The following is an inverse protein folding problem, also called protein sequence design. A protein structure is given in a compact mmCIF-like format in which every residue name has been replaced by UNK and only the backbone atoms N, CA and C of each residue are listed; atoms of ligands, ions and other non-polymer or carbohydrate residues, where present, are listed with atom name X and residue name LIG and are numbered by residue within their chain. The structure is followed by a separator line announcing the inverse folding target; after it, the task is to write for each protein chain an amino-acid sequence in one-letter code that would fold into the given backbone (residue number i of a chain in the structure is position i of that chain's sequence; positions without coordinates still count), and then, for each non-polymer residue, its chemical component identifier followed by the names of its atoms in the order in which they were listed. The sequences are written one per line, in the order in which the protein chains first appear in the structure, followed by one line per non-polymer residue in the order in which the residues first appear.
data_IF_484185168763
#
_entry.id   IF_484185168763
#
_cell.length_a   1.000
_cell.length_b   1.000
_cell.length_c   1.000
_cell.angle_alpha   90.00
_cell.angle_beta   90.00
_cell.angle_gamma   90.00
#
_symmetry.space_group_name_H-M   'P 1'
#
loop_
_entity.id
_entity.type
_entity.pdbx_description
1 polymer ?
#
# COMPACT_ATOMS: atom_id res chain seq x y z
N UNK A 1 6.37 25.52 -10.16
CA UNK A 1 5.27 25.41 -8.54
C UNK A 1 6.42 26.34 -7.40
N UNK A 2 6.13 26.92 -6.71
CA UNK A 2 7.08 27.48 -5.29
C UNK A 2 5.75 26.57 -4.14
N UNK A 3 6.59 26.19 -3.47
CA UNK A 3 6.47 25.85 -1.81
C UNK A 3 7.00 26.40 -0.68
N UNK A 4 6.09 27.00 -0.02
CA UNK A 4 6.55 27.32 1.60
C UNK A 4 5.65 26.59 2.44
N UNK A 5 6.13 26.53 3.14
CA UNK A 5 6.11 26.07 4.75
C UNK A 5 6.56 25.85 5.59
N UNK A 6 5.97 25.88 7.35
CA UNK A 6 6.38 25.34 8.52
C UNK A 6 6.80 24.10 9.03
N UNK A 7 6.09 23.39 8.22
CA UNK A 7 6.47 21.97 8.71
C UNK A 7 7.03 21.04 7.17
N UNK A 8 8.50 21.35 7.55
CA UNK A 8 9.33 20.74 6.47
C UNK A 8 10.05 19.86 6.67
N UNK A 9 9.50 18.72 7.78
CA UNK A 9 9.48 17.32 7.27
C UNK A 9 8.58 16.78 6.78
N UNK A 10 7.72 17.51 5.75
CA UNK A 10 6.88 16.96 5.16
C UNK A 10 7.12 17.73 3.67
N UNK A 11 7.69 18.19 3.89
CA UNK A 11 7.89 18.68 1.85
C UNK A 11 7.94 18.11 0.86
N UNK A 12 8.39 16.62 1.13
CA UNK A 12 8.53 15.98 -0.10
C UNK A 12 6.86 14.92 0.20
N UNK A 13 6.46 15.01 0.72
CA UNK A 13 4.90 14.44 0.97
C UNK A 13 3.59 15.38 0.24
N UNK A 14 3.96 16.84 0.95
CA UNK A 14 3.17 18.07 0.06
C UNK A 14 3.48 18.48 -1.50
N UNK A 15 4.58 18.27 -1.63
CA UNK A 15 5.29 18.27 -3.92
C UNK A 15 4.52 16.82 -3.86
N UNK A 16 4.82 15.54 -3.54
CA UNK A 16 4.12 14.35 -4.16
C UNK A 16 2.13 14.95 -3.89
N UNK A 17 1.64 15.09 -3.00
CA UNK A 17 0.11 15.54 -3.57
C UNK A 17 0.05 16.88 -4.17
N UNK A 18 0.78 17.56 -4.43
CA UNK A 18 0.62 18.37 -5.21
C UNK A 18 0.32 17.83 -6.94
N UNK A 19 1.53 16.80 -6.99
CA UNK A 19 1.88 16.85 -8.21
C UNK A 19 0.99 15.52 -9.08
N UNK A 20 -0.04 15.05 -7.74
CA UNK A 20 -1.07 14.25 -8.16
C UNK A 20 -2.42 15.15 -8.27
N UNK A 21 -3.05 16.06 -7.98
CA UNK A 21 -3.94 17.32 -8.09
C UNK A 21 -3.82 17.51 -9.29
N UNK A 22 -2.86 18.33 -9.75
CA UNK A 22 -2.90 18.76 -11.03
C UNK A 22 -1.60 19.43 -11.96
N UNK A 23 -1.60 19.50 -13.03
CA UNK A 23 -0.05 20.29 -13.46
C UNK A 23 0.45 21.57 -12.82
N UNK A 24 1.59 20.99 -12.30
CA UNK A 24 2.05 21.99 -10.90
C UNK A 24 2.63 23.56 -11.14
N UNK A 25 2.57 23.63 -12.67
CA UNK A 25 2.83 24.72 -13.65
C UNK A 25 2.43 26.22 -13.36
N UNK A 26 3.21 27.16 -12.55
CA UNK A 26 2.35 28.28 -11.68
C UNK A 26 2.08 28.42 -10.56
N UNK A 27 1.89 27.73 -9.97
CA UNK A 27 1.97 27.52 -8.71
C UNK A 27 2.18 27.48 -7.44
N UNK A 28 1.45 28.73 -6.86
CA UNK A 28 2.38 29.29 -5.69
C UNK A 28 1.64 28.68 -4.39
N UNK A 29 2.07 28.00 -3.36
CA UNK A 29 1.18 27.03 -2.42
C UNK A 29 2.04 27.54 -1.16
N UNK A 30 1.55 27.95 -0.34
CA UNK A 30 1.94 27.57 1.52
C UNK A 30 0.97 27.31 2.29
N UNK A 31 2.25 26.87 3.00
CA UNK A 31 1.01 25.47 4.31
C UNK A 31 1.82 25.90 5.51
N UNK A 32 0.75 25.89 6.25
CA UNK A 32 1.29 26.10 8.31
C UNK A 32 0.78 25.51 9.04
N UNK A 33 0.78 24.79 9.78
CA UNK A 33 0.34 23.58 10.39
C UNK A 33 0.84 23.95 11.70
N UNK A 34 -0.12 23.90 12.66
CA UNK A 34 -0.20 24.28 14.30
C UNK A 34 -0.81 23.43 15.02
N UNK A 35 -0.51 22.91 16.62
CA UNK A 35 -1.17 21.75 17.16
C UNK A 35 -1.40 22.23 18.58
N UNK A 36 -2.57 22.08 18.64
CA UNK A 36 -2.66 22.51 20.46
C UNK A 36 -3.49 21.64 21.02
N UNK A 37 -2.86 20.97 22.32
CA UNK A 37 -3.38 19.64 22.66
C UNK A 37 -3.19 18.31 21.50
N UNK A 38 -5.15 18.10 21.30
CA UNK A 38 -5.29 16.68 20.32
C UNK A 38 -5.87 17.92 19.39
N UNK A 39 -5.47 19.01 19.00
CA UNK A 39 -5.55 19.46 17.46
C UNK A 39 -5.34 19.62 16.78
N UNK A 40 -5.17 19.78 15.59
CA UNK A 40 -4.42 20.09 14.61
C UNK A 40 -4.69 20.57 13.75
N UNK A 41 -4.13 22.24 12.99
CA UNK A 41 -4.69 23.46 12.49
C UNK A 41 -4.06 23.31 11.47
N UNK A 42 -4.64 23.35 10.16
CA UNK A 42 -3.43 23.31 8.60
C UNK A 42 -4.19 24.65 8.14
N UNK A 43 -3.66 25.89 7.70
CA UNK A 43 -3.85 26.75 6.68
C UNK A 43 -2.91 26.67 5.57
N UNK A 44 -3.60 26.26 4.49
CA UNK A 44 -3.03 26.58 2.75
C UNK A 44 -3.33 27.99 1.98
N UNK A 45 -2.44 28.59 1.58
CA UNK A 45 -2.73 29.52 0.45
C UNK A 45 -2.20 28.87 -1.17
N UNK A 46 -3.38 29.17 -1.35
CA UNK A 46 -2.98 28.53 -3.36
C UNK A 46 -3.10 30.33 -3.76
N UNK A 47 -1.98 30.35 -4.71
CA UNK A 47 -2.23 31.77 -5.49
C UNK A 47 -3.45 32.97 -4.59
N UNK A 48 -3.01 33.19 -3.41
CA UNK A 48 -3.39 33.87 -2.35
C UNK A 48 -5.06 33.75 -2.23
N UNK A 49 -5.38 32.65 -2.36
CA UNK A 49 -6.77 31.98 -1.86
C UNK A 49 -6.34 31.64 -0.64
N UNK A 50 -7.03 31.35 0.40
CA UNK A 50 -6.77 30.75 1.71
C UNK A 50 -7.73 29.92 2.18
N UNK A 51 -7.39 28.72 2.77
CA UNK A 51 -8.04 28.08 3.25
C UNK A 51 -7.24 27.55 4.16
N UNK A 52 -8.82 26.92 5.74
CA UNK A 52 -8.28 26.92 7.44
C UNK A 52 -9.39 25.28 6.96
N UNK A 53 -8.38 24.49 7.65
CA UNK A 53 -9.10 23.34 8.08
C UNK A 53 -8.47 22.82 9.85
N UNK A 54 -9.35 21.86 10.64
CA UNK A 54 -9.05 21.73 11.54
C UNK A 54 -9.74 20.25 11.85
N UNK A 55 -8.56 19.47 12.83
CA UNK A 55 -9.08 18.03 13.06
C UNK A 55 -8.85 17.95 14.46
N UNK A 56 -9.43 16.69 15.31
CA UNK A 56 -9.22 16.46 16.34
C UNK A 56 -8.97 15.34 16.37
N UNK A 57 -7.58 14.74 17.25
CA UNK A 57 -7.46 13.43 17.38
C UNK A 57 -6.65 13.08 18.19
N UNK A 58 -7.19 12.26 18.95
CA UNK A 58 -6.07 11.23 20.47
C UNK A 58 -5.14 10.08 20.05
N UNK A 59 -3.95 10.37 20.45
CA UNK A 59 -3.14 9.79 20.29
C UNK A 59 -2.34 9.24 21.12
N UNK A 60 -1.65 7.83 21.14
CA UNK A 60 -1.44 7.35 22.44
C UNK A 60 0.44 7.56 22.30
N UNK A 61 1.24 8.23 21.82
CA UNK A 61 2.50 8.28 21.51
C UNK A 61 2.58 8.71 20.43
N UNK A 62 4.08 9.85 20.20
CA UNK A 62 4.88 10.30 19.22
C UNK A 62 4.76 9.63 17.44
N UNK A 63 4.89 8.45 17.39
CA UNK A 63 4.71 7.95 16.08
C UNK A 63 3.34 7.67 15.55
N UNK A 64 2.08 7.94 16.83
CA UNK A 64 0.60 8.26 16.02
C UNK A 64 0.42 9.48 15.66
N UNK A 65 1.02 10.40 16.46
CA UNK A 65 0.73 12.01 16.28
C UNK A 65 1.74 12.27 14.88
N UNK A 66 2.54 11.69 14.66
CA UNK A 66 3.33 12.12 13.54
C UNK A 66 2.77 11.45 12.11
N UNK A 67 2.11 10.57 12.54
CA UNK A 67 0.83 9.79 11.23
C UNK A 67 -0.01 10.78 11.09
N UNK A 68 -0.64 11.38 12.30
CA UNK A 68 -1.78 12.37 12.37
C UNK A 68 -1.38 13.74 11.46
N UNK A 69 -0.48 14.16 11.85
CA UNK A 69 0.00 15.45 11.72
C UNK A 69 -0.05 14.99 10.02
N UNK A 70 0.76 14.13 9.61
CA UNK A 70 1.45 13.84 8.07
C UNK A 70 -0.30 13.99 7.63
N UNK A 71 -1.21 13.48 7.80
CA UNK A 71 -2.10 13.03 7.19
C UNK A 71 -3.11 14.33 7.20
N UNK A 72 -2.84 15.26 7.95
CA UNK A 72 -4.49 16.15 7.80
C UNK A 72 -3.46 17.24 7.25
N UNK A 73 -2.06 17.57 7.44
CA UNK A 73 -1.51 18.68 6.52
C UNK A 73 -1.78 18.14 5.09
N UNK A 74 -1.53 17.22 4.42
CA UNK A 74 -1.68 16.00 3.23
C UNK A 74 -3.08 16.16 2.51
N UNK A 75 -4.11 16.17 3.52
CA UNK A 75 -5.78 16.09 3.01
C UNK A 75 -6.02 17.87 2.91
N UNK A 76 -5.40 18.62 4.22
CA UNK A 76 -5.92 20.30 3.60
C UNK A 76 -4.86 20.64 2.48
N UNK A 77 -4.11 19.79 2.27
CA UNK A 77 -3.65 20.38 0.77
C UNK A 77 -4.02 20.03 -0.40
N UNK A 78 -4.34 18.33 -0.30
CA UNK A 78 -5.80 18.13 -0.95
C UNK A 78 -6.92 19.06 -1.42
N UNK A 79 -7.25 19.23 -0.65
CA UNK A 79 -8.82 19.70 -0.20
C UNK A 79 -8.44 21.58 -0.81
N UNK A 80 -7.57 21.99 -0.56
CA UNK A 80 -7.15 23.36 -0.94
C UNK A 80 -6.98 23.45 -2.37
N UNK A 81 -6.52 22.41 -2.90
CA UNK A 81 -5.69 22.83 -4.19
C UNK A 81 -7.00 22.17 -5.05
N UNK A 82 -7.37 21.11 -4.72
CA UNK A 82 -8.96 20.60 -5.81
C UNK A 82 -9.97 21.53 -5.60
N UNK A 83 -10.46 22.42 -4.54
CA UNK A 83 -11.00 23.43 -4.93
C UNK A 83 -10.74 24.84 -5.75
N UNK A 84 -9.55 24.80 -5.42
CA UNK A 84 -8.63 25.85 -6.20
C UNK A 84 -9.01 25.68 -8.30
N UNK A 85 -8.46 24.62 -8.12
CA UNK A 85 -8.13 23.89 -9.60
C UNK A 85 -9.53 23.84 -10.03
N UNK A 86 -10.08 23.21 -9.52
CA UNK A 86 -11.65 21.95 -10.06
C UNK A 86 -11.23 20.97 -10.22
N UNK A 87 -9.96 20.32 -10.42
CA UNK A 87 -9.47 19.01 -10.24
C UNK A 87 -9.53 18.27 -9.26
N UNK A 88 -10.23 16.80 -9.23
CA UNK A 88 -10.34 15.92 -8.10
C UNK A 88 -9.90 14.84 -8.76
N UNK A 89 -9.03 14.38 -7.72
CA UNK A 89 -8.44 12.66 -7.60
C UNK A 89 -9.57 11.12 -7.16
N UNK A 90 -9.55 10.33 -8.13
CA UNK A 90 -10.81 9.19 -7.48
C UNK A 90 -10.69 8.42 -6.39
N UNK A 91 -9.18 8.82 -6.01
CA UNK A 91 -9.01 8.27 -4.42
C UNK A 91 -9.16 9.36 -3.55
N UNK A 92 -9.24 10.44 -4.05
CA UNK A 92 -8.80 11.83 -2.74
C UNK A 92 -7.74 12.21 -2.25
N UNK A 93 -7.70 12.14 -1.23
CA UNK A 93 -6.46 12.48 -0.27
C UNK A 93 -5.88 11.31 0.43
N UNK A 94 -5.57 9.95 -0.39
CA UNK A 94 -4.74 9.10 -0.31
C UNK A 94 -4.02 8.70 -1.05
N UNK A 95 -3.49 9.52 -1.65
CA UNK A 95 -1.88 9.57 -2.10
C UNK A 95 -0.81 8.80 -1.23
N UNK A 96 -0.16 7.94 -1.94
CA UNK A 96 0.58 6.96 -0.86
C UNK A 96 0.27 6.07 0.27
N UNK A 97 -1.39 6.51 0.54
CA UNK A 97 -2.11 5.27 1.70
C UNK A 97 -2.91 4.20 0.32
N UNK A 98 -2.60 3.03 1.37
CA UNK A 98 -3.16 2.08 1.21
C UNK A 98 -4.70 1.70 1.36
N UNK A 99 -5.40 2.15 0.89
CA UNK A 99 -7.01 2.51 1.26
C UNK A 99 -7.60 1.17 1.44
N UNK A 100 -7.35 0.09 1.47
CA UNK A 100 -7.83 -1.57 2.03
C UNK A 100 -7.47 -0.87 3.56
N UNK A 101 -6.18 -0.38 3.63
CA UNK A 101 -5.57 -1.08 5.33
C UNK A 101 -5.98 0.31 6.20
N UNK A 102 -6.37 1.36 5.34
CA UNK A 102 -6.75 2.61 6.06
C UNK A 102 -8.22 2.19 6.83
N UNK A 103 -9.10 1.30 5.85
CA UNK A 103 -10.72 1.38 5.98
C UNK A 103 -10.37 -0.10 7.41
N UNK A 104 -9.44 -0.97 7.16
CA UNK A 104 -9.35 -1.96 8.08
C UNK A 104 -8.88 -1.18 9.56
N UNK A 105 -8.26 0.30 9.64
CA UNK A 105 -7.80 0.81 11.08
C UNK A 105 -9.15 1.57 11.05
N UNK A 106 -9.45 2.26 10.09
CA UNK A 106 -11.12 3.34 10.74
C UNK A 106 -12.24 1.88 11.31
N UNK A 107 -12.33 1.18 10.80
CA UNK A 107 -13.09 -0.12 11.18
C UNK A 107 -14.54 -0.05 10.31
N UNK A 108 -16.06 -0.08 11.35
CA UNK A 108 -17.15 -0.46 10.79
C UNK A 108 -17.59 1.01 9.82
N UNK A 109 -16.76 2.34 10.63
CA UNK A 109 -17.27 3.54 9.80
C UNK A 109 -15.64 3.82 8.58
N UNK A 110 -15.57 2.91 8.20
CA UNK A 110 -14.25 3.27 6.73
C UNK A 110 -15.01 4.05 5.81
N UNK A 111 -16.29 3.20 5.08
CA UNK A 111 -16.77 3.73 4.07
C UNK A 111 -17.48 5.12 3.89
N UNK A 112 -17.92 5.69 5.05
CA UNK A 112 -17.89 7.20 5.55
C UNK A 112 -16.94 8.23 5.59
N UNK A 113 -16.09 7.72 6.26
CA UNK A 113 -14.57 8.18 6.47
C UNK A 113 -13.76 8.26 5.34
N UNK A 114 -13.72 7.13 4.40
CA UNK A 114 -13.00 7.64 3.20
C UNK A 114 -13.87 8.37 2.01
N UNK A 115 -15.23 8.62 2.30
CA UNK A 115 -16.01 9.43 1.44
C UNK A 115 -15.90 10.57 1.98
N UNK A 116 -16.08 11.18 2.94
CA UNK A 116 -16.57 12.10 3.90
C UNK A 116 -15.28 13.02 4.28
N UNK A 117 -14.28 12.69 4.86
CA UNK A 117 -13.02 12.75 4.87
C UNK A 117 -11.95 13.06 3.59
N UNK A 118 -12.03 11.68 3.23
CA UNK A 118 -10.90 11.60 1.97
C UNK A 118 -11.05 11.94 0.96
N UNK A 119 -12.72 12.28 0.87
CA UNK A 119 -13.31 12.19 -0.89
C UNK A 119 -12.75 11.28 -1.62
N UNK A 120 -13.17 10.06 -1.41
CA UNK A 120 -13.03 9.31 -2.12
C UNK A 120 -14.35 8.92 -3.10
N UNK A 121 -13.87 8.54 -4.27
CA UNK A 121 -15.34 8.57 -5.41
C UNK A 121 -15.74 7.08 -5.31
N UNK A 122 -17.35 6.77 -5.04
CA UNK A 122 -17.87 6.06 -4.96
C UNK A 122 -17.61 4.64 -5.82
N UNK A 123 -17.20 4.28 -6.72
CA UNK A 123 -17.07 3.44 -7.34
C UNK A 123 -15.40 2.88 -6.90
N UNK A 124 -14.70 3.66 -6.48
CA UNK A 124 -13.44 3.43 -5.41
C UNK A 124 -13.74 2.68 -4.32
N UNK A 125 -14.99 3.52 -3.47
CA UNK A 125 -15.61 2.79 -2.54
C UNK A 125 -16.29 1.70 -2.47
N UNK A 126 -16.73 1.21 -3.39
CA UNK A 126 -16.97 -0.64 -4.19
C UNK A 126 -15.86 -1.44 -4.09
N UNK A 127 -15.02 -0.88 -4.96
CA UNK A 127 -13.48 -1.44 -4.67
C UNK A 127 -13.28 -2.32 -3.38
N UNK A 128 -13.39 -0.92 -2.76
CA UNK A 128 -12.47 -1.19 -1.14
C UNK A 128 -13.67 -2.23 -0.99
N UNK A 129 -15.28 -2.14 -0.70
CA UNK A 129 -15.96 -3.25 0.20
C UNK A 129 -15.72 -4.42 -0.56
N UNK A 130 -15.79 -4.35 -1.96
CA UNK A 130 -15.45 -5.96 -2.63
C UNK A 130 -14.18 -6.24 -2.06
N UNK A 131 -12.78 -6.04 -2.05
CA UNK A 131 -11.82 -6.21 -1.32
C UNK A 131 -11.65 -6.65 0.08
N UNK A 132 -12.48 -5.96 0.75
CA UNK A 132 -12.89 -6.36 2.48
C UNK A 132 -13.66 -7.19 2.65
N UNK A 133 -14.83 -7.56 1.41
CA UNK A 133 -15.59 -8.45 1.85
C UNK A 133 -15.21 -10.23 1.32
N UNK A 134 -14.35 -9.75 0.13
CA UNK A 134 -13.26 -11.24 -0.48
C UNK A 134 -12.18 -11.90 0.78
N UNK A 135 -11.64 -11.03 1.65
CA UNK A 135 -10.76 -11.42 2.53
C UNK A 135 -11.37 -11.34 3.89
N UNK A 136 -12.70 -11.39 4.33
CA UNK A 136 -12.97 -11.45 5.22
C UNK A 136 -12.90 -13.03 5.44
N UNK A 137 -12.68 -13.40 6.77
CA UNK A 137 -12.25 -14.47 7.41
C UNK A 137 -10.75 -14.73 7.01
N UNK A 138 -10.31 -14.53 6.16
CA UNK A 138 -8.93 -14.95 5.47
C UNK A 138 -7.70 -13.81 6.35
N UNK A 139 -8.05 -12.92 6.84
CA UNK A 139 -7.23 -12.02 7.80
C UNK A 139 -7.82 -12.25 9.39
N UNK A 140 -7.23 -13.31 9.82
CA UNK A 140 -7.18 -13.84 11.08
C UNK A 140 -6.20 -14.02 12.08
N UNK A 141 -5.68 -13.55 12.63
CA UNK A 141 -4.71 -14.04 13.67
C UNK A 141 -5.21 -14.78 14.72
N UNK A 142 -4.14 -16.16 14.80
CA UNK A 142 -4.86 -17.06 15.77
C UNK A 142 -3.48 -17.79 15.91
N UNK A 143 -3.27 -17.79 17.21
CA UNK A 143 -1.92 -18.26 18.00
C UNK A 143 -1.51 -19.53 17.08
N UNK A 144 -0.36 -19.81 16.73
CA UNK A 144 0.30 -20.52 16.02
C UNK A 144 0.00 -20.69 14.59
N UNK A 145 -0.49 -19.56 13.88
CA UNK A 145 -0.50 -19.33 12.50
C UNK A 145 0.80 -19.11 11.80
N UNK A 146 0.94 -19.56 10.93
CA UNK A 146 2.30 -19.62 9.58
C UNK A 146 2.50 -19.25 8.54
N UNK A 147 3.13 -18.34 8.30
CA UNK A 147 3.08 -17.91 6.62
C UNK A 147 3.99 -18.49 5.89
N UNK A 148 4.29 -19.28 5.14
CA UNK A 148 5.30 -20.22 3.86
C UNK A 148 5.56 -19.09 2.72
N UNK A 149 6.70 -19.13 2.82
CA UNK A 149 7.32 -18.07 1.45
C UNK A 149 8.10 -18.81 1.09
N UNK A 150 7.76 -19.05 -0.63
CA UNK A 150 8.23 -19.82 -1.77
C UNK A 150 9.20 -18.74 -2.34
N UNK A 151 10.34 -18.90 -2.56
CA UNK A 151 11.43 -17.95 -3.50
C UNK A 151 11.26 -18.55 -4.46
N UNK A 152 11.39 -17.91 -5.48
CA UNK A 152 11.63 -18.18 -6.90
C UNK A 152 12.97 -17.10 -7.69
N UNK A 153 13.89 -17.37 -7.11
CA UNK A 153 15.35 -16.65 -8.32
C UNK A 153 15.33 -16.59 -9.50
N UNK A 154 14.56 -16.56 -10.22
CA UNK A 154 14.22 -16.76 -11.65
C UNK A 154 13.55 -15.87 -12.19
N UNK A 155 14.18 -14.64 -13.37
CA UNK A 155 13.69 -13.68 -13.75
C UNK A 155 13.54 -13.76 -15.79
N UNK A 156 12.83 -13.60 -16.19
CA UNK A 156 13.05 -13.56 -17.78
C UNK A 156 14.53 -12.45 -18.24
N UNK A 157 14.49 -11.86 -17.60
CA UNK A 157 15.89 -10.63 -17.79
C UNK A 157 16.33 -10.02 -16.51
N UNK A 158 17.52 -9.33 -16.14
CA UNK A 158 17.84 -8.62 -15.01
C UNK A 158 17.30 -7.12 -14.96
N UNK A 159 16.23 -6.65 -14.23
CA UNK A 159 16.26 -5.14 -14.43
C UNK A 159 17.47 -4.21 -14.06
N UNK A 160 18.18 -3.28 -14.51
CA UNK A 160 19.01 -2.15 -14.11
C UNK A 160 19.25 -2.11 -12.43
N UNK A 161 17.64 -1.96 -12.22
CA UNK A 161 17.41 -1.60 -10.52
C UNK A 161 17.14 -2.48 -9.66
N UNK A 162 17.34 -3.49 -10.01
CA UNK A 162 16.90 -4.66 -9.27
C UNK A 162 18.08 -4.93 -8.16
N UNK A 163 17.88 -5.16 -7.09
CA UNK A 163 18.71 -5.51 -5.98
C UNK A 163 18.23 -6.89 -5.24
N UNK A 164 17.49 -7.44 -5.82
CA UNK A 164 17.25 -8.84 -5.58
C UNK A 164 17.94 -10.00 -6.42
N UNK A 165 18.28 -11.25 -5.48
CA UNK A 165 19.35 -12.36 -5.84
C UNK A 165 18.15 -12.95 -7.11
N UNK A 166 18.42 -12.60 -8.59
CA UNK A 166 17.50 -13.54 -9.48
C UNK A 166 18.88 -13.98 -10.36
N UNK A 167 17.93 -14.94 -11.17
CA UNK A 167 18.88 -15.36 -12.34
C UNK A 167 18.12 -15.33 -13.25
N UNK A 168 18.65 -15.24 -14.52
CA UNK A 168 18.07 -14.91 -15.99
C UNK A 168 17.55 -16.48 -16.69
N UNK A 169 16.53 -16.32 -16.73
CA UNK A 169 16.07 -18.07 -17.72
C UNK A 169 16.72 -17.88 -18.96
N UNK A 170 17.37 -18.79 -19.04
CA UNK A 170 17.82 -19.24 -20.20
C UNK A 170 18.25 -20.93 -20.59
N UNK A 171 19.11 -21.17 -21.83
CA UNK A 171 19.02 -22.76 -22.02
C UNK A 171 19.68 -23.19 -21.00
N UNK A 172 20.65 -22.67 -20.27
CA UNK A 172 21.22 -23.43 -19.05
C UNK A 172 20.83 -23.43 -17.73
N UNK A 173 19.97 -22.47 -17.76
CA UNK A 173 19.24 -22.68 -16.48
C UNK A 173 18.51 -23.37 -15.80
N UNK A 174 18.76 -23.80 -14.54
CA UNK A 174 18.57 -25.57 -13.74
C UNK A 174 17.05 -25.20 -13.25
N UNK A 175 15.88 -24.70 -14.28
CA UNK A 175 14.59 -24.40 -13.37
C UNK A 175 14.31 -25.54 -12.87
N UNK A 176 14.07 -26.47 -13.27
CA UNK A 176 13.24 -27.85 -13.45
C UNK A 176 13.74 -28.29 -11.79
N UNK A 177 15.19 -28.41 -12.07
CA UNK A 177 16.35 -29.06 -10.71
C UNK A 177 15.79 -27.99 -9.52
N UNK A 178 15.88 -27.07 -10.01
CA UNK A 178 15.09 -26.11 -8.99
C UNK A 178 14.14 -26.09 -7.99
N UNK A 179 12.92 -26.30 -8.96
CA UNK A 179 11.37 -26.87 -8.61
C UNK A 179 11.20 -28.01 -7.60
N UNK A 180 12.59 -29.24 -8.50
CA UNK A 180 12.03 -30.34 -7.61
C UNK A 180 12.86 -30.31 -6.28
N UNK A 181 14.04 -29.35 -6.22
CA UNK A 181 14.29 -28.98 -4.71
C UNK A 181 13.06 -28.68 -4.02
N UNK A 182 12.68 -27.37 -4.52
CA UNK A 182 11.31 -26.92 -3.90
C UNK A 182 10.34 -27.71 -3.31
N UNK A 183 10.06 -28.12 -3.98
CA UNK A 183 8.79 -29.47 -3.95
C UNK A 183 9.48 -30.72 -2.44
N UNK A 184 10.82 -31.27 -2.60
CA UNK A 184 11.31 -31.73 -1.48
C UNK A 184 11.32 -30.73 -0.53
N UNK A 185 11.33 -29.47 -0.36
CA UNK A 185 11.74 -28.83 0.95
C UNK A 185 10.09 -28.40 1.26
N UNK A 186 9.34 -28.49 0.57
CA UNK A 186 7.91 -28.19 1.07
C UNK A 186 7.17 -29.66 1.84
N UNK A 187 7.43 -30.63 1.09
CA UNK A 187 7.38 -32.25 1.60
C UNK A 187 8.01 -32.36 2.81
N UNK A 188 8.89 -31.97 3.32
CA UNK A 188 9.61 -31.38 4.61
C UNK A 188 8.96 -30.73 5.18
N UNK A 189 8.59 -29.82 5.31
CA UNK A 189 8.08 -28.67 6.11
C UNK A 189 7.05 -28.82 6.02
N UNK A 190 5.78 -29.38 5.08
CA UNK A 190 4.98 -29.17 5.61
C UNK A 190 4.17 -29.72 6.48
N UNK A 191 4.68 -31.14 7.06
CA UNK A 191 4.60 -31.85 8.27
C UNK A 191 4.52 -31.08 9.24
N UNK A 192 5.64 -29.98 9.62
CA UNK A 192 5.59 -28.90 10.92
C UNK A 192 4.74 -28.12 10.54
N UNK A 193 3.77 -27.68 9.95
CA UNK A 193 3.25 -26.65 9.78
C UNK A 193 1.58 -27.24 10.31
N UNK A 194 1.00 -26.45 11.51
CA UNK A 194 0.07 -27.30 11.98
C UNK A 194 -1.64 -25.92 11.54
N UNK A 195 -1.02 -24.97 11.33
CA UNK A 195 -1.94 -24.14 10.59
C UNK A 195 -1.44 -23.03 9.99
N UNK A 196 -1.24 -23.40 8.56
CA UNK A 196 -1.10 -22.31 7.28
C UNK A 196 -2.35 -21.26 7.44
N UNK A 197 -1.51 -20.44 7.30
CA UNK A 197 -2.65 -18.72 6.82
C UNK A 197 -1.99 -18.58 5.82
N UNK A 198 -1.07 -18.43 4.78
CA UNK A 198 -0.56 -17.88 3.62
C UNK A 198 0.76 -18.42 3.41
N UNK A 199 0.21 -18.61 1.95
CA UNK A 199 1.58 -19.05 0.96
C UNK A 199 1.93 -18.09 0.00
N UNK A 200 2.88 -17.06 0.09
CA UNK A 200 3.37 -16.29 -0.45
C UNK A 200 4.75 -16.94 -1.75
N UNK A 201 4.54 -16.71 -2.94
CA UNK A 201 5.20 -16.97 -3.65
C UNK A 201 5.91 -15.81 -4.57
N UNK A 202 7.47 -15.19 -4.11
CA UNK A 202 8.32 -14.02 -4.94
C UNK A 202 9.72 -14.55 -4.88
N UNK A 203 10.03 -13.29 -5.05
CA UNK A 203 11.96 -13.63 -5.39
C UNK A 203 12.06 -12.55 -6.57
N UNK A 204 12.32 -13.19 -7.57
CA UNK A 204 12.48 -13.20 -8.89
C UNK A 204 11.07 -12.47 -9.47
N UNK A 205 10.56 -13.40 -10.92
CA UNK A 205 9.37 -13.08 -11.22
C UNK A 205 8.39 -14.62 -11.02
N UNK A 206 7.97 -15.25 -10.30
CA UNK A 206 7.49 -16.34 -10.44
C UNK A 206 6.44 -16.80 -11.37
N UNK A 207 5.69 -15.94 -12.08
CA UNK A 207 4.65 -16.29 -13.17
C UNK A 207 5.64 -16.38 -14.28
N UNK A 208 7.32 -16.34 -14.60
CA UNK A 208 8.06 -16.52 -15.57
C UNK A 208 8.13 -17.45 -15.34
N UNK A 209 7.97 -18.72 -14.33
CA UNK A 209 8.26 -20.12 -14.25
C UNK A 209 7.42 -21.04 -15.35
N UNK A 210 7.75 -21.99 -16.09
CA UNK A 210 6.94 -23.09 -17.26
C UNK A 210 5.62 -23.41 -16.53
N UNK A 211 4.59 -23.06 -17.00
CA UNK A 211 3.23 -23.34 -16.39
C UNK A 211 3.46 -25.02 -15.17
N UNK A 212 3.98 -25.82 -15.72
CA UNK A 212 4.04 -27.26 -15.32
C UNK A 212 4.89 -27.14 -14.21
N UNK A 213 6.03 -26.03 -13.92
CA UNK A 213 6.79 -26.29 -12.88
C UNK A 213 6.35 -25.51 -11.47
N UNK A 214 5.36 -23.97 -11.82
CA UNK A 214 4.58 -23.81 -11.06
C UNK A 214 3.36 -24.55 -10.23
N UNK A 215 2.78 -25.37 -10.82
CA UNK A 215 2.11 -26.33 -11.10
C UNK A 215 2.54 -27.42 -10.06
N UNK A 216 4.06 -27.71 -9.87
CA UNK A 216 4.21 -28.29 -9.26
C UNK A 216 4.46 -28.31 -7.85
N UNK A 217 5.08 -26.69 -8.18
CA UNK A 217 5.17 -26.11 -6.33
C UNK A 217 3.77 -26.14 -5.71
N UNK A 218 2.46 -25.70 -6.74
CA UNK A 218 1.55 -25.35 -5.39
C UNK A 218 1.08 -26.83 -5.56
N UNK A 219 1.12 -28.37 -5.95
CA UNK A 219 0.35 -29.18 -5.83
C UNK A 219 1.71 -29.68 -4.71
N UNK A 220 2.58 -29.10 -4.38
CA UNK A 220 3.69 -29.90 -3.34
C UNK A 220 3.19 -29.45 -2.08
N UNK A 221 2.41 -27.83 -1.55
CA UNK A 221 1.92 -27.30 -0.89
C UNK A 221 0.38 -27.69 -0.49
N UNK A 222 -0.23 -28.32 -1.62
CA UNK A 222 -1.66 -28.94 -1.82
C UNK A 222 -2.56 -28.10 -1.18
N UNK A 223 -4.10 -28.88 -1.49
CA UNK A 223 -5.22 -27.75 -1.45
C UNK A 223 -5.64 -27.32 0.31
N UNK A 224 -4.85 -25.99 0.73
CA UNK A 224 -5.05 -25.19 1.96
C UNK A 224 -6.10 -24.39 1.62
N UNK A 225 -6.54 -24.63 2.78
CA UNK A 225 -8.30 -23.36 2.80
C UNK A 225 -7.20 -21.74 2.94
N UNK A 226 -5.99 -21.59 2.49
CA UNK A 226 -5.54 -20.52 2.72
C UNK A 226 -5.02 -19.25 1.82
N UNK A 227 -5.06 -18.01 1.60
CA UNK A 227 -4.47 -17.53 0.35
C UNK A 227 -2.90 -17.44 0.12
N UNK A 228 -2.74 -17.60 -1.22
CA UNK A 228 -1.98 -17.66 -2.30
C UNK A 228 -1.60 -16.58 -3.00
N UNK A 229 -0.46 -15.41 -2.23
CA UNK A 229 -0.45 -14.31 -3.22
C UNK A 229 0.99 -14.80 -3.82
N UNK A 230 0.90 -14.38 -5.46
CA UNK A 230 2.25 -14.97 -6.14
C UNK A 230 2.84 -13.25 -7.04
N UNK A 231 3.75 -13.33 -7.14
CA UNK A 231 4.49 -11.75 -7.19
C UNK A 231 4.55 -12.28 -8.78
N UNK A 232 4.19 -11.11 -9.48
CA UNK A 232 3.87 -11.43 -10.78
C UNK A 232 4.72 -9.74 -11.30
N UNK A 233 5.57 -9.50 -12.09
CA UNK A 233 6.41 -8.18 -12.59
C UNK A 233 6.46 -8.08 -14.14
#
# INVERSE_FOLDING_TARGET
MKLETNVKNLDADIIEELKFVTDCDGLNVVVSHREEGYSFFDNVTVNGRDYSFSAEKRYKGETERKRYEKRYVKLAVYKAVSDYTGEKLTWGALTGIRPVKYAYSVGERWREELKEEMEVEDGKLDLVGRIIEQQKGIYGYKEGNVDLFIGVPFCPSRCLYCSFISNEIGRETAVSEYCDCVVKEIKAAMPLIKNLRSVYIGGGTPVSLPVKELEKILDAVGKVGCEFPVEAG
#
